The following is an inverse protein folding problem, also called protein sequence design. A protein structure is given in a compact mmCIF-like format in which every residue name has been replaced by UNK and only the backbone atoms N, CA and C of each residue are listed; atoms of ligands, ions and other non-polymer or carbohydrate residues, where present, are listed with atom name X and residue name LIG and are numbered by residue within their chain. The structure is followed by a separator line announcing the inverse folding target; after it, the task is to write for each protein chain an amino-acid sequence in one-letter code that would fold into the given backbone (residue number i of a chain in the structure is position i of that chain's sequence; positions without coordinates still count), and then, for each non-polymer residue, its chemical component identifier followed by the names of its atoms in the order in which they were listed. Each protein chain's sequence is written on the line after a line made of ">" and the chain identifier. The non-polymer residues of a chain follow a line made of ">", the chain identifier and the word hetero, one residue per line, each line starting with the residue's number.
data_IF_377376731098
#
_entry.id   IF_377376731098
#
_cell.length_a   1.000
_cell.length_b   1.000
_cell.length_c   1.000
_cell.angle_alpha   90.00
_cell.angle_beta   90.00
_cell.angle_gamma   90.00
#
_symmetry.space_group_name_H-M   'P 1'
#
loop_
_entity.id
_entity.type
_entity.pdbx_description
1 polymer ?
#
# COMPACT_ATOMS: atom_id res chain seq x y z
N UNK A 1 -22.12 -4.71 3.70
CA UNK A 1 -21.26 -3.42 3.64
C UNK A 1 -20.06 -3.90 4.46
N UNK A 2 -18.53 -3.91 3.96
CA UNK A 2 -17.52 -3.94 4.86
C UNK A 2 -17.48 -2.85 5.95
N UNK A 3 -17.39 -3.13 6.92
CA UNK A 3 -17.17 -1.85 7.82
C UNK A 3 -16.35 -1.18 7.45
N UNK A 4 -16.20 0.48 7.91
CA UNK A 4 -14.96 0.95 8.19
C UNK A 4 -14.66 0.97 8.74
N UNK A 5 -13.14 0.13 8.14
CA UNK A 5 -12.07 -0.26 9.66
C UNK A 5 -11.39 1.19 10.36
N UNK A 6 -11.84 1.68 11.34
CA UNK A 6 -11.58 3.11 11.93
C UNK A 6 -10.68 3.68 12.46
N UNK A 7 -9.31 2.44 12.13
CA UNK A 7 -8.26 2.22 12.59
C UNK A 7 -7.25 1.08 12.14
N UNK A 8 -7.18 1.39 10.46
CA UNK A 8 -6.58 0.43 9.42
C UNK A 8 -5.31 1.09 9.73
N UNK A 9 -4.04 0.51 9.88
CA UNK A 9 -2.39 1.16 9.67
C UNK A 9 -2.45 0.72 7.67
N UNK A 10 -1.61 1.81 7.49
CA UNK A 10 -1.76 2.20 6.11
C UNK A 10 -1.24 0.98 5.08
N UNK A 11 -0.59 -0.22 5.84
CA UNK A 11 -0.48 -0.81 5.43
C UNK A 11 -1.39 -2.39 5.08
N UNK A 12 -2.59 -2.08 5.60
CA UNK A 12 -3.28 -3.65 5.69
C UNK A 12 -4.24 -3.39 4.44
N UNK A 13 -4.08 -2.36 3.74
CA UNK A 13 -5.23 -1.96 2.00
C UNK A 13 -4.17 -3.23 1.88
N UNK A 14 -2.93 -3.00 1.59
CA UNK A 14 -2.24 -3.49 0.74
C UNK A 14 -2.14 -5.28 1.01
N UNK A 15 -2.06 -5.64 2.49
CA UNK A 15 -2.13 -6.84 2.88
C UNK A 15 -3.96 -7.59 2.63
N UNK A 16 -4.81 -6.70 2.55
CA UNK A 16 -5.96 -6.98 2.07
C UNK A 16 -6.20 -7.19 0.87
N UNK A 17 -5.46 -6.50 -0.24
CA UNK A 17 -5.74 -6.74 -1.61
C UNK A 17 -4.45 -7.84 -2.12
N UNK A 18 -3.86 -8.31 -1.06
CA UNK A 18 -3.03 -9.40 -1.47
C UNK A 18 -3.92 -10.34 -1.05
N UNK A 19 -4.59 -10.56 0.17
CA UNK A 19 -5.19 -11.75 0.68
C UNK A 19 -6.75 -11.87 -0.36
N UNK A 20 -7.36 -11.02 -1.30
CA UNK A 20 -8.24 -10.93 -1.80
C UNK A 20 -7.73 -11.80 -3.24
N UNK A 21 -6.67 -12.00 -3.65
CA UNK A 21 -6.12 -12.62 -4.90
C UNK A 21 -5.76 -11.38 -5.78
N UNK A 22 -4.44 -11.80 -6.59
CA UNK A 22 -4.16 -10.79 -7.05
C UNK A 22 -3.72 -11.31 -8.66
N UNK A 23 -4.22 -10.89 -9.85
CA UNK A 23 -3.89 -11.01 -10.96
C UNK A 23 -3.42 -10.29 -11.61
N UNK A 24 -2.48 -10.25 -12.45
CA UNK A 24 -1.62 -9.38 -13.41
C UNK A 24 -2.10 -8.05 -13.54
N UNK A 25 -3.36 -7.66 -13.77
CA UNK A 25 -4.19 -7.17 -14.43
C UNK A 25 -4.26 -6.07 -13.29
N UNK A 26 -5.13 -6.61 -12.18
CA UNK A 26 -5.59 -6.01 -10.78
C UNK A 26 -4.49 -5.45 -10.09
N UNK A 27 -2.70 -5.58 -10.07
CA UNK A 27 -1.88 -5.48 -9.82
C UNK A 27 -1.54 -4.62 -10.34
N UNK A 28 -1.40 -4.34 -11.84
CA UNK A 28 -0.97 -2.71 -12.68
C UNK A 28 -2.30 -1.44 -12.23
N UNK A 29 -3.57 -1.60 -12.06
CA UNK A 29 -4.34 -1.03 -11.23
C UNK A 29 -4.40 -0.85 -10.10
N UNK A 30 -3.83 -1.63 -9.36
CA UNK A 30 -3.84 -1.46 -7.54
C UNK A 30 -3.33 0.22 -7.71
N UNK A 31 -4.39 0.95 -7.15
CA UNK A 31 -3.48 2.08 -5.95
C UNK A 31 -4.07 1.75 -4.96
N UNK A 32 -3.15 2.61 -3.61
CA UNK A 32 -3.95 3.08 -2.20
C UNK A 32 -5.12 3.67 -2.43
N UNK A 33 -6.01 3.76 -1.39
CA UNK A 33 -7.13 4.79 -1.38
C UNK A 33 -6.60 6.14 -0.84
N UNK A 34 -7.12 7.07 -1.08
CA UNK A 34 -6.86 8.71 -0.86
C UNK A 34 -6.62 8.80 0.65
N UNK A 35 -6.80 7.78 1.55
CA UNK A 35 -7.25 7.50 3.55
C UNK A 35 -6.06 7.19 3.45
N UNK A 36 -5.50 6.14 2.91
CA UNK A 36 -4.21 5.83 2.92
C UNK A 36 -2.96 6.76 2.32
N UNK A 37 -2.47 7.05 1.31
CA UNK A 37 -1.93 8.46 0.65
C UNK A 37 -2.53 9.60 1.60
N UNK A 38 -3.26 9.85 2.16
CA UNK A 38 -3.15 11.07 3.32
C UNK A 38 -2.57 10.91 4.50
N UNK A 39 -3.30 9.31 5.20
CA UNK A 39 -2.28 9.01 6.29
C UNK A 39 -0.66 8.83 6.07
N UNK A 40 -0.13 8.34 5.28
CA UNK A 40 1.51 7.79 4.70
C UNK A 40 1.71 9.35 4.80
N UNK A 41 0.75 10.12 3.99
CA UNK A 41 1.47 11.88 3.68
C UNK A 41 2.04 12.39 4.84
N UNK A 42 0.61 12.52 6.14
CA UNK A 42 1.00 13.11 7.24
C UNK A 42 1.93 12.48 8.35
N UNK A 43 2.13 10.66 7.86
CA UNK A 43 3.03 10.19 9.04
C UNK A 43 4.78 10.62 8.39
N UNK A 44 4.96 10.75 6.43
CA UNK A 44 6.33 11.28 6.34
C UNK A 44 6.08 12.94 6.82
N UNK A 45 4.84 13.26 6.72
CA UNK A 45 5.55 14.89 7.36
C UNK A 45 5.53 15.03 9.00
N UNK A 46 5.37 14.29 9.74
CA UNK A 46 5.38 13.99 10.87
C UNK A 46 7.10 13.39 11.20
N UNK A 47 6.91 12.44 10.42
CA UNK A 47 8.86 11.95 10.57
C UNK A 47 9.79 13.10 10.66
N UNK A 48 9.57 14.28 9.48
CA UNK A 48 10.30 15.02 9.28
C UNK A 48 10.43 16.21 10.29
N UNK A 49 8.80 16.21 10.96
CA UNK A 49 8.74 17.48 11.86
C UNK A 49 8.55 17.81 13.01
N UNK A 50 8.75 16.15 13.56
CA UNK A 50 8.32 16.02 15.06
C UNK A 50 8.37 14.40 15.25
N UNK A 51 8.17 13.73 16.18
CA UNK A 51 8.29 12.69 16.58
C UNK A 51 7.06 11.67 16.64
N UNK A 52 7.57 10.44 15.78
CA UNK A 52 6.31 9.55 15.51
C UNK A 52 6.86 8.59 16.44
N UNK A 53 5.44 8.28 17.40
CA UNK A 53 5.56 7.33 18.07
C UNK A 53 6.33 6.26 17.77
N UNK A 54 6.77 5.06 18.36
CA UNK A 54 7.32 3.94 17.15
C UNK A 54 6.58 3.30 16.72
N UNK A 55 5.01 2.68 17.47
CA UNK A 55 3.94 2.09 16.74
C UNK A 55 3.95 2.66 15.05
N UNK A 56 3.49 4.29 14.76
CA UNK A 56 3.19 5.32 13.49
C UNK A 56 4.77 5.05 12.70
N UNK A 57 6.13 4.85 13.43
CA UNK A 57 6.97 4.85 12.82
C UNK A 57 7.05 3.09 12.00
N UNK A 58 6.45 2.13 12.87
CA UNK A 58 6.28 0.70 11.91
C UNK A 58 5.30 0.74 11.23
N UNK A 59 4.49 1.41 11.36
CA UNK A 59 3.26 1.74 10.32
C UNK A 59 3.87 2.34 9.20
N UNK A 60 5.04 3.32 9.31
CA UNK A 60 5.27 3.54 7.57
C UNK A 60 6.69 2.70 7.28
N UNK A 61 7.34 2.78 8.47
CA UNK A 61 8.12 1.56 7.61
C UNK A 61 7.71 0.71 7.17
N UNK A 62 6.63 -0.38 7.45
CA UNK A 62 6.03 -1.47 7.04
C UNK A 62 5.05 -0.85 5.69
N UNK A 63 4.65 -0.03 5.56
CA UNK A 63 3.85 0.79 4.56
C UNK A 63 5.15 0.94 3.12
N UNK A 64 6.24 1.40 3.41
CA UNK A 64 6.94 1.79 2.14
C UNK A 64 7.60 0.42 1.88
N UNK A 65 8.10 -0.30 2.74
CA UNK A 65 8.60 -1.72 2.27
C UNK A 65 7.80 -2.69 1.06
N UNK A 66 6.10 -2.68 1.23
CA UNK A 66 4.65 -3.08 0.99
C UNK A 66 4.76 -2.22 -0.24
N UNK A 67 5.02 -0.86 -0.34
CA UNK A 67 4.81 -0.51 -1.75
C UNK A 67 5.72 -0.41 -2.57
N UNK A 68 7.19 -0.25 -2.11
CA UNK A 68 8.50 -0.85 -2.79
C UNK A 68 7.80 -1.86 -3.69
N UNK A 69 7.43 -3.32 -2.84
CA UNK A 69 7.46 -4.43 -3.19
C UNK A 69 6.65 -4.51 -5.19
N UNK A 70 5.20 -3.76 -4.29
CA UNK A 70 4.20 -3.57 -5.25
C UNK A 70 4.74 -2.81 -6.13
N UNK A 71 5.62 -1.85 -6.17
CA UNK A 71 6.16 -1.19 -7.66
C UNK A 71 7.00 -1.92 -8.83
N UNK A 72 7.73 -2.83 -8.09
CA UNK A 72 8.61 -4.10 -8.62
C UNK A 72 7.32 -4.73 -9.23
N UNK A 73 6.74 -5.29 -8.91
CA UNK A 73 5.44 -6.50 -8.75
C UNK A 73 5.04 -5.64 -10.58
N UNK A 74 4.22 -4.65 -9.92
CA UNK A 74 3.76 -4.12 -11.13
C UNK A 74 4.69 -4.04 -12.54
N UNK A 75 6.18 -3.55 -11.91
CA UNK A 75 6.96 -3.60 -13.61
C UNK A 75 7.04 -4.60 -14.36
N UNK A 76 6.66 -6.17 -13.44
CA UNK A 76 7.02 -7.38 -13.99
C UNK A 76 5.69 -8.13 -14.38
N UNK A 77 4.18 -7.78 -14.01
CA UNK A 77 3.11 -7.88 -14.09
C UNK A 77 2.27 -7.40 -15.39
N UNK A 78 3.41 -6.26 -16.06
CA UNK A 78 3.26 -5.92 -17.67
C UNK A 78 3.76 -7.02 -18.22
N UNK A 79 4.35 -7.59 -17.92
CA UNK A 79 4.67 -8.31 -19.00
C UNK A 79 4.42 -9.95 -19.02
N UNK A 80 3.27 -10.27 -18.02
CA UNK A 80 2.10 -11.12 -18.47
C UNK A 80 1.04 -10.72 -19.00
N UNK A 81 1.13 -9.57 -18.88
CA UNK A 81 -0.07 -8.88 -19.86
C UNK A 81 0.29 -9.39 -21.25
N UNK A 82 1.37 -9.00 -21.56
CA UNK A 82 2.01 -8.40 -22.85
C UNK A 82 1.79 -10.02 -23.32
N UNK A 83 2.25 -10.85 -23.28
CA UNK A 83 2.40 -12.19 -23.28
C UNK A 83 1.05 -13.08 -23.51
N UNK A 84 -0.13 -12.69 -23.24
CA UNK A 84 -1.46 -13.00 -23.22
C UNK A 84 -2.23 -12.37 -24.29
N UNK A 85 -1.66 -11.48 -25.25
CA UNK A 85 -1.81 -11.30 -26.58
C UNK A 85 -1.73 -12.24 -27.90
#
# INVERSE_FOLDING_TARGET
>A
MKTPIKMARAYEEIIDFLAAGITPKSLIEFQPSEYVKERVADLIFREKNSTLTSEEKSELDHYMLLEHLIRLAKARAHQYVLEKQ
#
